data_IF_557894084265
#
_entry.id   IF_557894084265
#
_cell.length_a   1.000
_cell.length_b   1.000
_cell.length_c   1.000
_cell.angle_alpha   90.00
_cell.angle_beta   90.00
_cell.angle_gamma   90.00
#
_symmetry.space_group_name_H-M   'P 1'
#
loop_
_entity.id
_entity.type
_entity.pdbx_description
1 polymer ?
#
# COMPACT_ATOMS: atom_id res chain seq x y z
N UNK A 1 16.00 -0.35 -5.02
CA UNK A 1 16.37 -1.47 -4.47
C UNK A 1 16.19 -1.95 -3.15
N UNK A 2 15.91 -2.79 -2.54
CA UNK A 2 15.57 -2.25 -0.92
C UNK A 2 16.80 -2.15 -0.34
N UNK A 3 16.70 -2.03 1.00
CA UNK A 3 17.87 -1.54 2.17
C UNK A 3 18.40 -2.62 2.16
N UNK A 4 19.75 -3.12 2.31
CA UNK A 4 20.15 -4.18 2.56
C UNK A 4 20.23 -4.15 4.08
N UNK A 5 19.77 -4.89 4.75
CA UNK A 5 20.02 -4.62 7.24
C UNK A 5 20.81 -5.73 6.97
N UNK A 6 21.53 -5.63 6.66
CA UNK A 6 23.40 -6.31 6.77
C UNK A 6 23.20 -7.25 8.13
N UNK A 7 22.45 -7.80 8.32
CA UNK A 7 22.06 -8.97 9.29
C UNK A 7 22.30 -8.00 10.65
N UNK A 8 21.35 -6.55 10.73
CA UNK A 8 21.16 -6.31 11.82
C UNK A 8 19.84 -5.48 12.40
N UNK A 9 18.78 -5.77 13.27
CA UNK A 9 17.51 -5.25 13.27
C UNK A 9 17.75 -3.21 13.25
N UNK A 10 17.21 -2.55 12.82
CA UNK A 10 16.93 -1.20 13.11
C UNK A 10 16.94 -0.95 14.21
N UNK A 11 15.73 -1.40 14.68
CA UNK A 11 15.13 -1.15 16.02
C UNK A 11 15.69 -1.49 17.45
N UNK A 12 16.21 -2.48 17.64
CA UNK A 12 16.76 -2.62 18.87
C UNK A 12 18.54 -3.19 18.93
N UNK A 13 19.44 -3.26 17.78
CA UNK A 13 20.64 -3.35 17.28
C UNK A 13 20.59 -4.78 17.21
N UNK A 14 19.44 -5.99 17.20
CA UNK A 14 20.28 -7.27 17.71
C UNK A 14 20.86 -7.79 16.24
N UNK A 15 21.96 -8.84 16.14
CA UNK A 15 22.27 -9.15 15.18
C UNK A 15 21.60 -10.67 15.25
N UNK A 16 21.67 -11.28 13.72
CA UNK A 16 21.46 -12.09 13.32
C UNK A 16 22.24 -13.02 11.72
N UNK A 17 22.44 -14.47 12.18
CA UNK A 17 22.82 -14.92 11.16
C UNK A 17 22.10 -14.76 9.69
N UNK A 18 21.53 -14.05 9.21
CA UNK A 18 20.85 -14.30 7.84
C UNK A 18 19.61 -12.91 7.42
N UNK A 19 19.57 -12.49 6.80
CA UNK A 19 18.23 -11.41 6.73
C UNK A 19 17.16 -11.96 6.88
N UNK A 20 16.70 -13.21 6.49
CA UNK A 20 15.63 -13.62 6.64
C UNK A 20 15.26 -13.40 8.34
N UNK A 21 16.34 -13.99 9.06
CA UNK A 21 15.89 -14.27 10.84
C UNK A 21 15.83 -12.54 11.26
N UNK A 22 16.35 -11.21 10.44
CA UNK A 22 16.24 -10.18 11.31
C UNK A 22 14.57 -10.16 10.09
N UNK A 23 13.98 -9.85 9.06
CA UNK A 23 12.81 -9.98 8.90
C UNK A 23 11.90 -11.05 9.66
N UNK A 24 12.09 -12.17 9.80
CA UNK A 24 10.66 -12.49 11.00
C UNK A 24 11.23 -11.98 12.16
N UNK A 25 12.30 -11.58 12.54
CA UNK A 25 12.44 -11.75 14.03
C UNK A 25 11.58 -9.65 14.09
N UNK A 26 11.86 -8.92 13.33
CA UNK A 26 11.04 -7.76 12.67
C UNK A 26 9.47 -7.96 12.58
N UNK A 27 8.93 -9.07 12.08
CA UNK A 27 7.44 -9.35 11.85
C UNK A 27 6.84 -10.12 12.51
N UNK A 28 7.66 -10.52 13.96
CA UNK A 28 7.10 -11.71 15.01
C UNK A 28 6.42 -10.37 16.00
N UNK A 29 4.84 -10.53 16.39
CA UNK A 29 4.03 -9.68 16.94
C UNK A 29 4.52 -9.67 18.64
N UNK A 30 5.67 -10.36 18.81
CA UNK A 30 5.87 -10.59 20.73
C UNK A 30 7.40 -9.51 20.39
N UNK A 31 7.65 -8.74 19.63
CA UNK A 31 8.68 -8.33 19.51
C UNK A 31 8.09 -6.57 19.52
N UNK A 32 8.88 -5.82 20.61
CA UNK A 32 8.75 -4.12 20.41
C UNK A 32 8.98 -3.52 19.28
N UNK A 33 10.01 -4.26 18.47
CA UNK A 33 10.48 -3.61 16.59
C UNK A 33 9.76 -3.65 16.00
N UNK A 34 10.23 -2.53 14.87
CA UNK A 34 9.18 -2.06 13.72
C UNK A 34 8.96 -3.37 12.70
N UNK A 35 7.86 -3.28 12.30
CA UNK A 35 7.59 -4.01 11.44
C UNK A 35 8.12 -3.71 10.27
N UNK A 36 8.77 -4.92 9.28
CA UNK A 36 9.52 -4.31 7.91
C UNK A 36 9.00 -3.14 6.84
N UNK A 37 7.55 -3.56 6.81
CA UNK A 37 6.40 -2.37 6.44
C UNK A 37 6.92 -0.82 7.21
N UNK A 38 6.46 -0.86 8.57
CA UNK A 38 6.48 0.47 9.10
C UNK A 38 8.29 0.73 9.43
N UNK A 39 9.04 0.30 9.50
CA UNK A 39 10.63 1.02 8.94
C UNK A 39 11.03 1.04 7.54
N UNK A 40 10.14 0.89 6.64
CA UNK A 40 10.70 1.15 5.26
C UNK A 40 9.72 2.82 4.74
N UNK A 41 8.54 2.73 5.90
CA UNK A 41 8.03 4.22 5.64
C UNK A 41 8.62 4.97 6.50
N UNK A 42 9.16 4.63 7.73
CA UNK A 42 10.21 5.61 8.58
C UNK A 42 11.45 6.42 7.90
N UNK A 43 11.84 5.53 6.68
CA UNK A 43 12.96 5.48 5.69
C UNK A 43 12.42 6.74 4.76
N UNK A 44 11.19 6.60 4.26
CA UNK A 44 10.84 7.28 3.13
C UNK A 44 10.86 8.70 2.99
N UNK A 45 11.64 9.46 2.40
CA UNK A 45 11.70 11.03 2.79
C UNK A 45 10.58 11.26 2.33
N UNK A 46 9.55 12.02 3.14
CA UNK A 46 8.62 13.18 3.54
C UNK A 46 9.10 14.46 2.94
N UNK A 47 8.40 14.51 2.32
CA UNK A 47 8.03 15.75 1.51
C UNK A 47 7.24 16.88 2.40
N UNK A 48 8.62 17.63 3.60
CA UNK A 48 8.03 18.85 4.31
C UNK A 48 7.20 18.87 5.10
N UNK A 49 7.32 17.87 6.27
CA UNK A 49 6.76 18.74 7.62
C UNK A 49 7.93 18.86 8.60
N UNK A 50 8.25 20.09 9.19
CA UNK A 50 8.86 20.01 10.47
C UNK A 50 8.49 18.97 11.85
N UNK A 51 9.27 17.78 12.09
CA UNK A 51 9.11 17.63 13.42
C UNK A 51 9.66 18.49 14.21
N UNK A 52 8.81 18.75 15.41
CA UNK A 52 9.31 19.39 16.23
C UNK A 52 9.38 18.20 17.18
N UNK A 53 10.91 18.14 17.52
CA UNK A 53 11.46 16.93 18.43
C UNK A 53 12.70 17.64 19.67
N UNK A 54 11.22 18.52 20.87
CA UNK A 54 11.85 18.71 22.11
C UNK A 54 13.07 17.93 22.75
N UNK A 55 13.88 18.70 22.17
CA UNK A 55 15.41 18.22 23.11
C UNK A 55 15.74 19.31 24.20
N UNK A 56 15.43 18.87 25.44
CA UNK A 56 16.17 20.02 26.33
C UNK A 56 17.84 19.02 26.27
N UNK A 57 18.68 20.35 26.42
CA UNK A 57 19.43 20.67 27.39
C UNK A 57 20.87 21.49 26.74
N UNK A 58 20.78 22.60 27.43
CA UNK A 58 22.07 23.32 27.91
C UNK A 58 23.30 22.68 28.14
N UNK A 59 24.37 23.11 28.04
CA UNK A 59 25.04 24.17 27.45
C UNK A 59 26.33 24.43 26.85
N UNK A 60 26.48 25.48 26.13
CA UNK A 60 27.68 26.68 26.31
C UNK A 60 29.07 26.58 26.05
N UNK A 61 29.22 27.22 24.67
CA UNK A 61 30.90 27.54 24.12
C UNK A 61 31.94 26.50 24.00
N UNK A 62 32.36 26.90 22.58
CA UNK A 62 33.69 28.00 22.22
C UNK A 62 34.25 27.75 20.89
N UNK A 63 34.00 28.47 19.87
CA UNK A 63 35.20 29.30 19.40
C UNK A 63 35.81 27.96 17.90
N UNK A 64 35.88 28.62 16.83
CA UNK A 64 36.82 28.49 15.62
C UNK A 64 38.04 27.87 15.94
N UNK A 65 37.46 26.97 13.71
CA UNK A 65 38.68 27.57 13.11
C UNK A 65 38.41 26.49 11.91
N UNK A 66 38.28 26.72 11.03
CA UNK A 66 38.78 27.29 9.71
C UNK A 66 39.77 25.64 9.40
N UNK A 67 39.28 25.27 7.93
CA UNK A 67 39.53 24.53 6.99
C UNK A 67 39.35 24.88 5.88
N UNK A 68 40.12 25.23 4.99
CA UNK A 68 39.99 25.35 3.55
C UNK A 68 40.16 23.96 2.58
N UNK A 69 38.86 23.37 2.23
CA UNK A 69 39.25 21.99 1.17
C UNK A 69 38.01 22.67 0.25
N UNK A 70 39.11 22.89 -0.98
CA UNK A 70 38.79 23.47 -2.81
C UNK A 70 37.95 21.58 -2.71
N UNK A 71 36.63 22.22 -3.49
CA UNK A 71 35.52 21.75 -4.29
C UNK A 71 36.06 21.59 -5.80
N UNK A 72 36.11 20.65 -6.15
CA UNK A 72 36.17 20.68 -7.98
C UNK A 72 34.76 20.53 -8.33
N UNK A 73 34.28 20.88 -9.26
CA UNK A 73 33.17 20.25 -9.88
C UNK A 73 32.48 18.93 -10.54
N UNK A 74 32.80 18.13 -9.69
CA UNK A 74 32.28 16.80 -10.55
C UNK A 74 30.67 17.02 -11.44
N UNK A 75 31.12 16.54 -12.59
CA UNK A 75 29.95 16.74 -13.70
C UNK A 75 29.23 15.81 -12.90
N UNK A 76 27.60 16.20 -12.96
CA UNK A 76 26.76 15.39 -12.95
C UNK A 76 26.15 14.83 -13.90
N UNK A 77 25.89 13.31 -14.22
CA UNK A 77 25.61 12.28 -15.43
C UNK A 77 24.49 12.39 -15.23
N UNK A 78 23.40 13.54 -15.63
CA UNK A 78 22.49 13.06 -15.86
C UNK A 78 21.69 12.02 -16.47
N UNK A 79 20.99 11.33 -16.35
CA UNK A 79 20.38 10.02 -16.72
C UNK A 79 19.57 10.39 -17.93
N UNK A 80 20.36 10.13 -19.09
CA UNK A 80 19.45 10.10 -20.56
C UNK A 80 18.42 9.35 -20.78
N UNK A 81 17.48 9.94 -20.37
CA UNK A 81 16.13 8.69 -20.54
C UNK A 81 16.01 8.49 -22.37
N UNK A 82 17.08 7.39 -22.57
CA UNK A 82 16.67 7.15 -24.00
C UNK A 82 15.28 6.63 -24.17
N UNK A 83 14.65 6.93 -24.48
CA UNK A 83 12.74 6.73 -25.18
C UNK A 83 12.57 6.91 -26.47
N UNK A 84 13.89 6.06 -26.65
CA UNK A 84 13.98 6.20 -28.71
C UNK A 84 14.21 5.05 -28.75
N UNK A 85 14.63 4.02 -28.50
CA UNK A 85 14.76 2.67 -28.48
C UNK A 85 13.71 1.86 -29.22
N UNK A 86 13.19 1.66 -30.79
CA UNK A 86 12.10 0.81 -30.55
C UNK A 86 12.35 -0.45 -30.23
N UNK A 87 11.22 -0.89 -28.94
CA UNK A 87 11.46 -1.89 -28.37
C UNK A 87 10.92 -3.10 -29.35
N UNK A 88 11.44 -4.18 -29.86
CA UNK A 88 11.71 -4.77 -30.56
C UNK A 88 10.47 -5.98 -29.44
N UNK A 89 9.59 -6.12 -29.97
CA UNK A 89 9.03 -7.71 -28.95
C UNK A 89 8.84 -8.43 -29.72
N UNK A 90 9.23 -9.79 -30.02
CA UNK A 90 9.09 -10.96 -30.66
C UNK A 90 8.12 -11.48 -29.75
N UNK A 91 6.68 -11.04 -30.10
CA UNK A 91 5.64 -12.15 -29.35
C UNK A 91 5.64 -13.73 -30.12
N UNK A 92 5.61 -14.20 -29.39
CA UNK A 92 5.24 -16.07 -29.53
C UNK A 92 3.96 -16.50 -30.10
N UNK A 93 4.50 -17.37 -30.80
CA UNK A 93 3.20 -17.36 -31.53
C UNK A 93 1.71 -18.35 -30.78
N UNK A 94 2.11 -18.49 -29.81
CA UNK A 94 1.19 -19.00 -28.70
C UNK A 94 0.55 -17.78 -27.54
N UNK A 95 1.28 -16.71 -27.68
CA UNK A 95 0.79 -15.92 -26.48
C UNK A 95 -0.50 -15.37 -26.46
N UNK A 96 -0.69 -15.64 -25.26
CA UNK A 96 -1.70 -15.71 -24.70
C UNK A 96 -2.69 -13.96 -25.07
N UNK A 97 -4.16 -14.34 -25.89
CA UNK A 97 -4.40 -13.77 -26.35
C UNK A 97 -6.02 -12.97 -25.67
N UNK A 98 -5.31 -11.18 -25.09
CA UNK A 98 -7.12 -10.77 -24.31
C UNK A 98 -8.25 -10.73 -24.93
N UNK A 99 -8.80 -10.94 -24.74
CA UNK A 99 -10.28 -10.93 -24.95
C UNK A 99 -10.91 -9.96 -24.58
N UNK A 100 -10.95 -8.73 -25.25
CA UNK A 100 -11.85 -7.79 -24.67
C UNK A 100 -11.12 -7.25 -23.55
N UNK A 101 -12.15 -5.52 -23.41
CA UNK A 101 -11.60 -4.78 -22.33
C UNK A 101 -12.54 -4.58 -21.92
N UNK A 102 -13.31 -5.46 -20.26
CA UNK A 102 -14.58 -5.56 -19.74
C UNK A 102 -14.13 -4.03 -18.12
N UNK A 103 -15.26 -2.98 -18.08
CA UNK A 103 -14.72 -2.58 -16.88
C UNK A 103 -14.51 -3.80 -15.46
N UNK A 104 -13.22 -3.69 -15.27
CA UNK A 104 -12.50 -4.15 -13.68
C UNK A 104 -12.95 -3.47 -12.46
N UNK A 105 -12.68 -4.32 -12.02
CA UNK A 105 -12.62 -3.78 -10.16
C UNK A 105 -13.08 -2.48 -10.41
N UNK A 106 -11.44 -1.84 -10.37
CA UNK A 106 -11.03 -0.27 -9.98
C UNK A 106 -11.65 0.33 -11.25
N UNK A 107 -12.47 0.31 -12.23
CA UNK A 107 -13.39 0.69 -12.95
C UNK A 107 -14.93 1.03 -12.43
N UNK A 108 -15.31 -0.47 -11.94
CA UNK A 108 -16.54 -0.16 -10.84
C UNK A 108 -16.61 0.22 -9.27
N UNK A 109 -15.13 0.21 -8.89
CA UNK A 109 -14.95 0.74 -8.05
C UNK A 109 -15.17 2.73 -8.33
N UNK A 110 -14.24 3.06 -9.11
CA UNK A 110 -14.28 4.47 -9.60
C UNK A 110 -15.97 4.51 -10.04
N UNK A 111 -16.72 4.29 -10.57
CA UNK A 111 -17.70 4.84 -11.19
C UNK A 111 -19.17 4.35 -10.19
N UNK A 112 -19.07 4.22 -8.87
CA UNK A 112 -20.02 3.71 -7.91
C UNK A 112 -20.55 5.27 -7.41
N UNK A 113 -21.33 5.27 -6.68
CA UNK A 113 -22.05 6.75 -6.26
C UNK A 113 -21.46 7.48 -4.92
N UNK A 114 -20.34 6.85 -5.02
CA UNK A 114 -19.16 7.54 -3.92
C UNK A 114 -18.21 8.05 -4.58
N UNK A 115 -17.95 7.81 -5.65
CA UNK A 115 -16.68 8.23 -6.30
C UNK A 115 -16.08 9.52 -6.27
N UNK A 116 -17.48 10.38 -7.00
CA UNK A 116 -16.51 11.85 -6.63
C UNK A 116 -16.38 12.36 -5.67
N UNK A 117 -16.55 11.41 -4.56
CA UNK A 117 -16.71 12.29 -2.83
C UNK A 117 -15.30 11.48 -2.37
N UNK A 118 -14.72 10.31 -2.98
CA UNK A 118 -13.28 9.58 -2.93
C UNK A 118 -12.44 10.42 -3.20
N UNK A 119 -12.67 11.83 -4.08
CA UNK A 119 -11.60 12.70 -5.02
C UNK A 119 -11.33 13.47 -3.38
N UNK A 120 -12.35 13.83 -2.94
CA UNK A 120 -11.72 14.55 -1.42
C UNK A 120 -11.51 14.36 -0.52
N UNK A 121 -11.56 13.07 -0.12
CA UNK A 121 -11.62 12.19 1.16
C UNK A 121 -11.51 10.34 0.68
N UNK A 122 -10.16 9.72 0.59
CA UNK A 122 -10.22 8.65 0.09
C UNK A 122 -10.86 7.19 1.22
N UNK A 123 -11.26 8.26 2.29
CA UNK A 123 -11.90 7.15 3.51
C UNK A 123 -13.44 7.56 3.18
N UNK A 124 -14.01 8.33 2.33
CA UNK A 124 -14.97 8.58 2.21
C UNK A 124 -16.28 7.68 2.37
N UNK A 125 -17.45 7.58 3.56
CA UNK A 125 -18.15 6.95 4.50
C UNK A 125 -17.64 7.50 6.19
N UNK A 126 -16.34 7.58 5.60
CA UNK A 126 -15.55 8.28 7.09
C UNK A 126 -15.24 9.47 6.65
N UNK A 127 -15.02 10.58 8.24
CA UNK A 127 -14.22 11.92 7.86
C UNK A 127 -13.18 12.00 7.56
N UNK A 128 -12.27 10.46 8.30
CA UNK A 128 -10.92 10.55 7.98
C UNK A 128 -10.17 9.21 7.91
N UNK A 129 -8.79 9.22 7.82
CA UNK A 129 -8.31 7.60 8.23
C UNK A 129 -8.36 7.54 9.16
N UNK A 130 -7.85 8.20 10.45
CA UNK A 130 -8.26 7.54 11.72
C UNK A 130 -9.36 6.95 12.33
N UNK A 131 -10.26 7.94 11.72
CA UNK A 131 -11.91 7.09 11.90
C UNK A 131 -11.89 6.10 11.31
N UNK A 132 -11.76 5.63 10.09
CA UNK A 132 -11.46 4.98 9.16
C UNK A 132 -10.72 3.59 10.23
N UNK A 133 -9.53 3.77 10.50
CA UNK A 133 -8.61 2.92 11.42
C UNK A 133 -9.24 2.43 12.69
N UNK A 134 -10.76 3.44 13.14
CA UNK A 134 -11.04 2.40 13.89
C UNK A 134 -12.55 2.20 13.82
N UNK A 135 -13.42 2.32 13.32
CA UNK A 135 -14.12 1.42 12.22
C UNK A 135 -13.97 0.15 11.90
N UNK A 136 -12.51 -0.67 11.32
CA UNK A 136 -12.03 -0.99 10.37
C UNK A 136 -11.62 -1.97 12.00
N UNK A 137 -10.89 -1.26 13.16
CA UNK A 137 -10.73 -2.21 14.02
C UNK A 137 -12.07 -2.84 14.83
N UNK A 138 -13.09 -1.83 15.08
CA UNK A 138 -14.30 -2.20 15.56
C UNK A 138 -14.67 -3.39 14.71
N UNK A 139 -14.87 -3.03 14.22
CA UNK A 139 -15.53 -4.29 12.56
C UNK A 139 -14.86 -5.47 12.86
N UNK A 140 -13.26 -5.82 13.23
CA UNK A 140 -12.40 -7.05 13.30
C UNK A 140 -11.94 -7.70 15.05
N UNK A 141 -12.67 -6.39 15.55
CA UNK A 141 -12.38 -6.98 17.06
C UNK A 141 -13.13 -8.13 17.83
N UNK A 142 -13.92 -8.81 17.09
CA UNK A 142 -14.86 -9.62 17.39
C UNK A 142 -15.74 -9.42 18.80
N UNK A 143 -15.83 -8.15 19.18
CA UNK A 143 -16.83 -7.08 20.02
C UNK A 143 -18.53 -7.28 19.49
N UNK A 144 -19.29 -7.69 20.46
CA UNK A 144 -20.66 -7.89 20.33
C UNK A 144 -21.19 -6.31 19.66
N UNK A 145 -22.04 -6.18 18.77
CA UNK A 145 -23.15 -4.75 18.91
C UNK A 145 -23.09 -4.11 20.20
N UNK A 146 -24.04 -5.13 21.42
CA UNK A 146 -23.81 -4.49 22.14
C UNK A 146 -22.52 -4.03 22.79
N UNK A 147 -21.37 -4.41 23.37
CA UNK A 147 -19.81 -4.06 23.53
C UNK A 147 -19.89 -2.89 22.57
N UNK A 148 -19.32 -2.83 21.32
CA UNK A 148 -19.67 -1.36 20.71
C UNK A 148 -20.54 -0.39 20.71
N UNK A 149 -21.88 -0.38 21.14
CA UNK A 149 -22.69 0.60 21.30
C UNK A 149 -22.55 1.68 22.39
N UNK A 150 -21.98 0.33 23.91
CA UNK A 150 -21.45 0.53 25.18
C UNK A 150 -20.10 1.41 24.99
N UNK A 151 -19.33 1.13 24.16
CA UNK A 151 -17.81 1.96 23.31
C UNK A 151 -18.01 2.98 23.15
N UNK A 152 -19.15 3.44 22.37
CA UNK A 152 -19.39 4.52 21.90
C UNK A 152 -19.98 5.31 22.32
N UNK A 153 -21.06 5.14 23.85
CA UNK A 153 -21.53 5.50 24.27
C UNK A 153 -20.51 6.30 25.28
N UNK A 154 -19.45 5.81 25.59
CA UNK A 154 -18.15 6.58 26.45
C UNK A 154 -18.51 8.18 26.26
N UNK A 155 -18.54 9.15 26.86
CA UNK A 155 -18.36 10.50 27.00
C UNK A 155 -17.09 10.86 26.72
N UNK A 156 -15.94 9.63 26.41
CA UNK A 156 -14.46 10.10 25.35
C UNK A 156 -14.56 9.74 23.94
N UNK A 157 -15.02 8.78 24.30
CA UNK A 157 -15.77 8.53 22.63
C UNK A 157 -16.53 9.54 22.08
N UNK A 158 -17.68 9.83 22.50
CA UNK A 158 -18.67 11.32 21.72
C UNK A 158 -17.96 12.59 21.57
N UNK A 159 -16.96 12.75 22.13
CA UNK A 159 -16.19 13.90 21.84
C UNK A 159 -15.52 13.76 20.62
N UNK A 160 -15.29 12.67 19.92
CA UNK A 160 -14.83 12.44 18.45
C UNK A 160 -15.45 12.82 17.33
N UNK A 161 -16.57 13.02 17.72
CA UNK A 161 -17.66 13.62 16.16
C UNK A 161 -17.93 12.48 14.94
N UNK A 162 -17.84 11.37 15.75
CA UNK A 162 -17.86 10.19 14.58
C UNK A 162 -18.91 10.01 13.94
N UNK A 163 -18.98 9.95 12.64
CA UNK A 163 -19.72 9.53 11.40
C UNK A 163 -21.16 8.60 11.86
N UNK A 164 -20.62 7.76 12.56
CA UNK A 164 -21.11 6.74 13.09
C UNK A 164 -21.33 6.57 14.78
N UNK A 165 -22.93 6.12 15.01
CA UNK A 165 -23.14 6.56 16.74
C UNK A 165 -23.21 5.19 17.44
N UNK A 166 -23.99 4.19 16.39
CA UNK A 166 -23.96 3.01 16.93
C UNK A 166 -22.98 2.00 15.93
N UNK A 167 -23.05 0.70 16.63
CA UNK A 167 -22.85 -0.76 16.04
C UNK A 167 -23.91 -0.60 14.54
N UNK A 168 -24.72 -0.56 14.57
CA UNK A 168 -25.51 -0.77 13.40
C UNK A 168 -25.34 0.27 12.49
N UNK A 169 -25.22 1.66 12.36
CA UNK A 169 -24.74 2.44 11.64
C UNK A 169 -23.44 2.69 10.99
N UNK A 170 -22.50 1.81 11.97
CA UNK A 170 -21.15 1.68 11.49
C UNK A 170 -21.08 -0.07 10.94
N UNK A 171 -21.87 -0.63 11.17
CA UNK A 171 -21.97 -1.88 10.08
C UNK A 171 -22.68 -1.32 8.61
N UNK A 172 -23.77 -0.68 8.64
CA UNK A 172 -24.81 -0.34 7.69
C UNK A 172 -23.45 0.37 6.61
N UNK A 173 -22.31 0.90 6.99
CA UNK A 173 -21.59 2.01 6.15
C UNK A 173 -20.55 0.77 6.11
N UNK A 174 -19.80 0.39 6.90
CA UNK A 174 -19.04 -0.67 6.22
C UNK A 174 -19.58 -1.87 5.09
N UNK A 175 -20.68 -2.55 4.90
CA UNK A 175 -21.41 -2.90 3.73
C UNK A 175 -21.78 -2.23 2.51
N UNK A 176 -21.95 -1.01 3.01
CA UNK A 176 -21.57 0.23 1.75
C UNK A 176 -21.10 0.29 1.04
N UNK A 177 -19.11 -0.20 1.52
CA UNK A 177 -18.44 -0.62 0.71
C UNK A 177 -18.43 -1.11 -0.10
N UNK A 178 -17.71 -0.88 -1.52
CA UNK A 178 -17.67 -1.92 -2.38
C UNK A 178 -17.10 -3.40 -2.21
N UNK A 179 -17.89 -4.62 -2.52
CA UNK A 179 -17.47 -5.61 -2.27
C UNK A 179 -16.95 -5.61 -2.98
N UNK A 180 -14.99 -6.99 -2.18
CA UNK A 180 -14.71 -7.27 -3.02
C UNK A 180 -14.96 -8.25 -4.26
N UNK A 181 -14.49 -8.40 -5.58
CA UNK A 181 -14.67 -9.18 -6.23
C UNK A 181 -14.73 -10.81 -5.92
N UNK A 182 -15.53 -11.27 -6.35
CA UNK A 182 -15.49 -12.89 -6.11
C UNK A 182 -14.48 -13.36 -6.67
N UNK A 183 -13.71 -14.53 -5.62
CA UNK A 183 -12.99 -15.31 -6.41
C UNK A 183 -13.68 -16.46 -7.22
N UNK A 184 -13.50 -16.58 -8.85
CA UNK A 184 -14.21 -17.78 -8.69
C UNK A 184 -12.92 -18.77 -9.15
N UNK A 185 -13.37 -20.29 -8.97
CA UNK A 185 -12.69 -21.35 -9.24
C UNK A 185 -13.00 -21.80 -10.70
N UNK A 186 -12.12 -22.41 -11.31
CA UNK A 186 -11.96 -23.35 -12.56
C UNK A 186 -11.12 -23.96 -12.59
N UNK A 187 -11.55 -25.44 -12.19
CA UNK A 187 -10.77 -26.85 -12.45
C UNK A 187 -10.66 -26.78 -13.92
N UNK A 188 -9.21 -26.84 -14.50
CA UNK A 188 -8.04 -26.90 -15.41
C UNK A 188 -8.31 -28.72 -16.07
N UNK A 189 -8.93 -28.76 -16.59
CA UNK A 189 -8.77 -30.40 -17.24
C UNK A 189 -7.50 -30.51 -17.85
N UNK A 190 -6.62 -31.20 -17.83
CA UNK A 190 -5.59 -31.30 -19.06
C UNK A 190 -5.56 -32.97 -19.56
N UNK A 191 -5.94 -32.52 -20.98
CA UNK A 191 -5.99 -33.85 -21.68
C UNK A 191 -5.25 -34.74 -21.54
N UNK A 192 -5.09 -36.19 -21.04
CA UNK A 192 -3.65 -37.28 -21.08
C UNK A 192 -2.90 -37.14 -19.75
N UNK A 193 -3.45 -36.31 -18.47
CA UNK A 193 -2.32 -37.08 -17.29
C UNK A 193 -3.50 -36.79 -16.48
N UNK A 194 -3.76 -37.73 -15.43
CA UNK A 194 -4.40 -38.21 -14.42
C UNK A 194 -3.73 -36.98 -13.26
N UNK A 195 -4.96 -36.12 -13.10
CA UNK A 195 -3.74 -35.68 -11.35
C UNK A 195 -4.06 -36.20 -10.38
N UNK A 196 -3.72 -36.59 -9.32
CA UNK A 196 -3.94 -36.86 -8.00
C UNK A 196 -4.88 -35.77 -7.02
N UNK A 197 -4.46 -34.46 -7.59
CA UNK A 197 -5.81 -33.77 -7.21
C UNK A 197 -6.36 -32.46 -8.10
N UNK A 198 -6.85 -32.32 -7.93
CA UNK A 198 -7.49 -31.21 -9.20
C UNK A 198 -6.46 -29.92 -9.28
N UNK A 199 -5.99 -29.74 -9.99
CA UNK A 199 -5.60 -28.24 -10.58
C UNK A 199 -6.21 -27.35 -10.60
N UNK A 200 -6.91 -26.19 -9.38
CA UNK A 200 -7.94 -25.35 -9.14
C UNK A 200 -6.73 -24.35 -9.55
N UNK A 201 -7.42 -23.87 -10.51
CA UNK A 201 -6.71 -22.18 -10.93
C UNK A 201 -7.83 -21.00 -10.40
N UNK A 202 -6.87 -20.28 -8.99
CA UNK A 202 -7.58 -19.12 -8.41
C UNK A 202 -7.57 -17.96 -9.38
N UNK A 203 -9.20 -17.89 -10.43
CA UNK A 203 -9.57 -16.64 -11.43
C UNK A 203 -9.67 -15.85 -10.08
N UNK A 204 -9.46 -15.03 -9.79
CA UNK A 204 -10.23 -13.31 -9.59
C UNK A 204 -10.11 -12.54 -11.05
N UNK A 205 -10.75 -12.06 -11.17
CA UNK A 205 -11.14 -11.34 -12.18
C UNK A 205 -9.71 -10.84 -12.79
N UNK A 206 -9.49 -11.30 -13.83
CA UNK A 206 -8.44 -11.06 -14.48
C UNK A 206 -8.57 -9.88 -15.12
N UNK A 207 -8.20 -8.45 -14.95
CA UNK A 207 -8.01 -7.24 -15.76
C UNK A 207 -6.45 -6.71 -15.99
N UNK A 208 -5.99 -7.35 -16.89
CA UNK A 208 -4.28 -7.16 -17.20
C UNK A 208 -4.58 -5.56 -17.34
N UNK A 209 -4.09 -4.57 -16.76
CA UNK A 209 -3.55 -3.76 -16.81
C UNK A 209 -2.43 -3.55 -18.15
N UNK A 210 -2.46 -2.71 -19.12
CA UNK A 210 -1.89 -2.21 -19.70
C UNK A 210 -1.80 -0.94 -20.32
N UNK A 211 -0.69 -0.21 -20.22
CA UNK A 211 -0.28 1.16 -20.15
C UNK A 211 -1.06 1.96 -21.82
N UNK A 212 -1.55 3.15 -21.70
CA UNK A 212 -1.93 3.63 -23.23
C UNK A 212 -0.35 4.01 -23.95
N UNK A 213 -0.12 3.79 -25.31
CA UNK A 213 0.33 4.61 -26.16
C UNK A 213 -1.13 4.99 -27.48
N UNK A 214 -0.80 6.22 -27.49
CA UNK A 214 -1.66 6.42 -28.36
C UNK A 214 -1.13 6.88 -29.61
N UNK A 215 -1.95 5.83 -31.06
CA UNK A 215 -0.93 5.73 -31.91
C UNK A 215 -2.50 7.10 -32.73
N UNK A 216 -2.26 8.25 -33.38
CA UNK A 216 -2.75 9.29 -34.21
C UNK A 216 -3.02 8.33 -35.99
N UNK A 217 -3.60 8.62 -36.66
CA UNK A 217 -4.05 8.37 -37.83
C UNK A 217 -3.05 8.80 -39.04
N UNK A 218 -2.45 7.33 -39.58
CA UNK A 218 -1.64 7.95 -40.83
C UNK A 218 -2.85 8.18 -41.90
N UNK A 219 -2.87 9.57 -42.81
CA UNK A 219 -2.89 9.87 -44.56
C UNK A 219 -2.38 8.77 -45.14
N UNK A 220 -3.60 8.40 -45.89
CA UNK A 220 -3.07 8.36 -47.25
C UNK A 220 -4.14 8.05 -47.96
N UNK A 221 -4.50 9.04 -48.94
CA UNK A 221 -4.69 9.20 -50.36
C UNK A 221 -4.91 10.30 -50.85
#
# INVERSE_FOLDING_TARGET
MPPSLNGQCPSCHRWFETEAAVLRHMNHRSTSCLTWFDYLESISPHPGYPSSRNQSNRDEATRSDDTTHSDEPMLEDEPVSDSNRPRYEDIHPNAPFVFGSGPGFIDAFNSNRHAEKRKSNLYYLFYHKEEWGLASWLSRSGLSMRAIDDFLALPIVRQLSLSFVTAKTLRSRIEDLPKAPAWNTQTVSLSGYETVKPVVELAGVVVKRSIRTLTSPSWFT
#
